data_IF_389115327463
#
_entry.id   IF_389115327463
#
_cell.length_a   1.000
_cell.length_b   1.000
_cell.length_c   1.000
_cell.angle_alpha   90.00
_cell.angle_beta   90.00
_cell.angle_gamma   90.00
#
_symmetry.space_group_name_H-M   'P 1'
#
loop_
_entity.id
_entity.type
_entity.pdbx_description
1 polymer ?
#
# COMPACT_ATOMS: atom_id res chain seq x y z
N UNK A 1 -8.15 90.37 3.85
CA UNK A 1 -8.42 88.93 5.01
C UNK A 1 -9.68 88.43 5.04
N UNK A 2 -10.03 87.33 4.54
CA UNK A 2 -9.55 86.16 4.84
C UNK A 2 -9.63 85.63 3.98
N UNK A 3 -8.20 84.56 4.08
CA UNK A 3 -8.16 83.14 2.92
C UNK A 3 -9.37 82.58 2.96
N UNK A 4 -9.78 82.14 1.58
CA UNK A 4 -10.06 81.41 1.64
C UNK A 4 -9.79 79.71 1.99
N UNK A 5 -10.56 78.35 3.19
CA UNK A 5 -9.33 77.68 3.32
C UNK A 5 -9.21 76.50 2.34
N UNK A 6 -8.06 76.63 1.55
CA UNK A 6 -8.05 75.56 1.15
C UNK A 6 -7.77 74.29 1.71
N UNK A 7 -8.81 73.52 1.65
CA UNK A 7 -9.12 71.99 2.15
C UNK A 7 -7.79 71.16 1.51
N UNK A 8 -7.00 70.41 2.32
CA UNK A 8 -6.32 69.65 2.04
C UNK A 8 -6.90 68.74 1.44
N UNK A 9 -6.59 68.62 0.20
CA UNK A 9 -7.00 67.14 -0.50
C UNK A 9 -5.79 66.08 -0.52
N UNK A 10 -6.13 65.38 0.65
CA UNK A 10 -5.27 64.35 1.10
C UNK A 10 -5.71 63.64 -0.15
N UNK A 11 -4.45 63.17 -1.02
CA UNK A 11 -4.51 62.41 -2.01
C UNK A 11 -3.79 60.96 -1.17
N UNK A 12 -4.26 59.68 -1.06
CA UNK A 12 -3.61 58.48 -0.67
C UNK A 12 -3.42 57.94 -1.82
N UNK A 13 -2.12 58.75 -2.35
CA UNK A 13 -1.27 57.21 -3.52
C UNK A 13 -1.02 56.27 -3.39
N UNK A 14 -2.49 54.89 -3.35
CA UNK A 14 -1.97 53.87 -3.16
C UNK A 14 -0.43 53.74 -4.36
N UNK A 15 0.64 52.74 -3.97
CA UNK A 15 1.67 52.38 -4.34
C UNK A 15 1.21 51.24 -5.39
N UNK A 16 2.17 51.89 -6.84
CA UNK A 16 1.60 50.34 -7.70
C UNK A 16 2.10 48.57 -7.29
N UNK A 17 1.15 48.36 -6.54
CA UNK A 17 1.12 46.92 -6.60
C UNK A 17 1.88 45.88 -7.46
N UNK A 18 2.54 45.21 -7.34
CA UNK A 18 2.97 43.84 -8.43
C UNK A 18 1.60 43.31 -8.95
N UNK A 19 1.50 42.78 -10.47
CA UNK A 19 0.67 42.26 -11.00
C UNK A 19 1.19 40.77 -11.60
N UNK A 20 0.31 39.32 -11.51
CA UNK A 20 0.81 38.40 -11.78
C UNK A 20 -0.34 37.79 -12.76
N UNK A 21 0.50 37.71 -14.04
CA UNK A 21 -0.65 37.33 -14.95
C UNK A 21 -0.35 35.95 -14.78
N UNK A 22 -1.29 34.76 -14.81
CA UNK A 22 -1.29 33.33 -14.42
C UNK A 22 -1.77 32.87 -15.90
N UNK A 23 -1.10 31.77 -16.32
CA UNK A 23 -1.28 30.76 -17.50
C UNK A 23 -0.74 29.18 -17.58
N UNK A 24 -2.03 28.51 -18.10
CA UNK A 24 -1.19 26.69 -18.15
C UNK A 24 -1.25 26.33 -19.09
N UNK A 25 -0.38 25.14 -19.20
CA UNK A 25 -0.77 23.91 -20.16
C UNK A 25 -1.28 22.67 -19.80
N UNK A 26 -2.53 23.21 -19.09
CA UNK A 26 -3.04 22.31 -19.26
C UNK A 26 -4.58 22.43 -19.59
N UNK A 27 -5.18 21.76 -20.38
CA UNK A 27 -6.68 21.42 -21.05
C UNK A 27 -7.24 23.02 -20.93
N UNK A 28 -7.54 23.65 -21.80
CA UNK A 28 -8.26 24.99 -21.59
C UNK A 28 -9.82 24.97 -21.80
N UNK A 29 -10.92 25.37 -21.20
CA UNK A 29 -12.12 24.85 -21.66
C UNK A 29 -12.11 26.91 -22.10
N UNK A 30 -13.15 27.34 -22.89
CA UNK A 30 -13.64 28.59 -23.22
C UNK A 30 -14.65 28.66 -21.97
N UNK A 31 -14.35 29.44 -20.71
CA UNK A 31 -15.43 29.69 -19.88
C UNK A 31 -15.91 31.59 -20.28
N UNK A 32 -17.74 31.67 -20.23
CA UNK A 32 -17.95 32.93 -20.32
C UNK A 32 -17.81 33.52 -18.91
N UNK A 33 -17.31 34.76 -18.56
CA UNK A 33 -17.18 35.42 -17.58
C UNK A 33 -18.35 35.35 -16.58
N UNK A 34 -18.32 34.96 -15.12
CA UNK A 34 -19.93 34.70 -14.58
C UNK A 34 -20.18 35.98 -13.90
N UNK A 35 -19.30 37.04 -14.80
CA UNK A 35 -19.87 39.01 -13.89
C UNK A 35 -19.60 38.89 -14.77
N UNK A 36 -20.09 40.50 -15.62
CA UNK A 36 -20.25 41.56 -16.32
C UNK A 36 -19.56 42.72 -15.36
N UNK A 37 -19.83 42.77 -14.41
CA UNK A 37 -19.56 44.18 -13.34
C UNK A 37 -18.22 43.65 -12.51
N UNK A 38 -17.40 42.55 -12.73
CA UNK A 38 -16.47 42.29 -12.03
C UNK A 38 -15.26 42.67 -13.11
N UNK A 39 -13.74 43.29 -12.31
CA UNK A 39 -12.95 43.76 -12.97
C UNK A 39 -11.96 42.30 -12.66
N UNK A 40 -12.37 41.17 -13.37
CA UNK A 40 -11.27 40.22 -13.33
C UNK A 40 -11.06 39.63 -14.69
N UNK A 41 -9.88 39.56 -14.97
CA UNK A 41 -9.48 39.21 -16.28
C UNK A 41 -10.46 37.60 -16.25
N UNK A 42 -10.74 37.33 -17.35
CA UNK A 42 -11.87 35.86 -17.93
C UNK A 42 -11.15 35.08 -17.32
N UNK A 43 -11.94 34.06 -16.40
CA UNK A 43 -11.63 32.92 -15.71
C UNK A 43 -10.86 32.20 -16.18
N UNK A 44 -9.30 31.55 -16.31
CA UNK A 44 -8.69 30.97 -16.64
C UNK A 44 -9.28 29.49 -16.07
N UNK A 45 -9.94 28.63 -16.90
CA UNK A 45 -10.98 27.38 -17.39
C UNK A 45 -10.38 26.10 -17.74
N UNK A 46 -9.72 25.41 -16.70
CA UNK A 46 -9.34 24.06 -17.27
C UNK A 46 -10.18 22.52 -16.84
N UNK A 47 -10.39 21.81 -17.96
CA UNK A 47 -11.05 20.66 -17.91
C UNK A 47 -10.42 19.25 -17.78
N UNK A 48 -10.53 18.26 -17.06
CA UNK A 48 -9.33 17.69 -17.20
C UNK A 48 -10.30 16.27 -16.75
N UNK A 49 -10.67 15.23 -17.69
CA UNK A 49 -11.10 14.09 -17.80
C UNK A 49 -10.11 12.79 -17.33
N UNK A 50 -9.61 12.07 -16.39
CA UNK A 50 -8.83 11.44 -15.95
C UNK A 50 -9.51 10.12 -15.85
N UNK A 51 -8.74 8.37 -15.87
CA UNK A 51 -8.99 7.61 -15.47
C UNK A 51 -8.51 7.20 -14.09
N UNK A 52 -9.32 6.85 -13.47
CA UNK A 52 -8.79 6.18 -11.84
C UNK A 52 -6.85 5.87 -12.19
N UNK A 53 -6.29 6.05 -11.03
CA UNK A 53 -5.08 5.97 -11.13
C UNK A 53 -4.13 6.72 -12.33
N UNK A 54 -4.84 6.98 -13.35
CA UNK A 54 -4.12 7.95 -14.16
C UNK A 54 -3.53 9.55 -13.67
N UNK A 55 -2.21 9.68 -13.53
CA UNK A 55 -1.38 10.86 -13.22
C UNK A 55 -1.47 11.40 -14.39
N UNK A 56 -2.10 13.40 -14.59
CA UNK A 56 -1.35 14.24 -15.58
C UNK A 56 -0.10 15.34 -14.79
N UNK A 57 0.76 15.66 -15.89
CA UNK A 57 1.38 16.70 -15.31
C UNK A 57 1.37 17.79 -16.46
N UNK A 58 1.34 19.20 -15.89
CA UNK A 58 0.90 20.14 -16.14
C UNK A 58 2.09 21.19 -15.74
N UNK A 59 1.97 22.46 -16.57
CA UNK A 59 2.97 23.70 -15.75
C UNK A 59 2.08 24.86 -15.63
N UNK A 60 2.17 25.51 -14.83
CA UNK A 60 1.36 26.79 -14.51
C UNK A 60 2.40 27.90 -14.52
N UNK A 61 2.51 28.77 -15.36
CA UNK A 61 3.31 29.86 -15.58
C UNK A 61 3.03 31.10 -15.15
N UNK A 62 3.94 31.59 -13.83
CA UNK A 62 3.55 32.83 -13.34
C UNK A 62 4.42 34.21 -13.80
N UNK A 63 3.76 35.15 -14.66
CA UNK A 63 4.71 36.20 -15.05
C UNK A 63 4.19 37.33 -14.80
N UNK A 64 4.96 38.15 -13.83
CA UNK A 64 5.31 39.34 -13.65
C UNK A 64 4.62 40.80 -14.14
N UNK A 65 3.96 40.84 -14.59
CA UNK A 65 3.30 42.01 -15.57
C UNK A 65 3.79 43.17 -14.91
N UNK A 66 3.75 43.33 -13.58
CA UNK A 66 3.87 44.52 -12.45
C UNK A 66 5.10 45.31 -12.90
N UNK A 67 5.62 46.22 -11.76
CA UNK A 67 6.66 47.06 -12.48
C UNK A 67 7.29 47.18 -10.58
N UNK A 68 6.89 45.79 -9.78
CA UNK A 68 7.70 45.22 -8.83
C UNK A 68 8.08 43.80 -8.37
N UNK A 69 8.93 43.62 -7.44
CA UNK A 69 9.03 41.95 -7.38
C UNK A 69 7.73 41.51 -6.35
N UNK A 70 7.83 40.28 -7.27
CA UNK A 70 7.05 39.53 -6.01
C UNK A 70 7.66 38.93 -5.29
N UNK A 71 7.59 38.79 -3.60
CA UNK A 71 8.42 38.89 -2.52
C UNK A 71 7.58 37.14 -2.13
N UNK A 72 6.85 36.69 -2.03
CA UNK A 72 5.81 35.98 -1.48
C UNK A 72 4.27 35.60 -2.20
N UNK A 73 4.93 34.05 -2.74
CA UNK A 73 3.32 33.19 -2.83
C UNK A 73 2.55 32.16 -2.48
N UNK A 74 1.46 31.79 -2.41
CA UNK A 74 1.43 30.86 -1.13
C UNK A 74 -0.07 30.07 -2.47
N UNK A 75 0.44 29.03 -2.72
CA UNK A 75 -0.80 28.44 -2.91
C UNK A 75 -2.20 27.86 -2.62
N UNK A 76 -2.89 28.30 -2.43
CA UNK A 76 -4.10 27.47 -1.87
C UNK A 76 -5.10 26.87 -3.18
N UNK A 77 -5.49 25.58 -2.62
CA UNK A 77 -6.88 24.87 -3.24
C UNK A 77 -8.02 25.14 -2.77
N UNK A 78 -8.68 25.65 -3.28
CA UNK A 78 -10.34 25.92 -2.95
C UNK A 78 -11.12 24.52 -3.39
N UNK A 79 -11.92 24.12 -2.75
CA UNK A 79 -13.04 23.07 -4.16
C UNK A 79 -14.21 23.20 -3.18
N UNK A 80 -15.35 23.25 -3.96
CA UNK A 80 -16.81 23.57 -3.39
C UNK A 80 -17.18 22.46 -3.27
N UNK A 81 -16.94 21.40 -2.76
CA UNK A 81 -17.06 20.14 -1.98
C UNK A 81 -16.26 20.13 -1.36
N UNK A 82 -15.20 20.23 -0.72
CA UNK A 82 -14.73 19.97 0.55
C UNK A 82 -12.80 19.86 0.53
N UNK A 83 -12.28 19.68 1.72
CA UNK A 83 -11.00 19.17 1.46
C UNK A 83 -10.31 18.10 1.14
N UNK A 84 -10.98 17.88 -0.12
CA UNK A 84 -10.27 16.81 -0.44
C UNK A 84 -9.47 16.90 -2.16
N UNK A 85 -8.86 18.14 -2.21
CA UNK A 85 -8.45 18.68 -3.53
C UNK A 85 -6.55 18.20 -3.28
N UNK A 86 -6.64 18.18 -1.70
CA UNK A 86 -4.99 18.15 -1.85
C UNK A 86 -4.34 16.70 -1.67
N UNK A 87 -5.70 15.75 -1.80
CA UNK A 87 -5.58 14.20 -2.40
C UNK A 87 -5.17 13.93 -4.10
N UNK A 88 -5.69 14.68 -4.98
CA UNK A 88 -5.98 15.29 -6.50
C UNK A 88 -4.50 15.94 -6.88
N UNK A 89 -4.16 17.10 -6.33
CA UNK A 89 -3.09 17.71 -6.76
C UNK A 89 -2.18 17.92 -6.38
N UNK A 90 -0.70 17.66 -6.72
CA UNK A 90 0.35 17.79 -6.31
C UNK A 90 1.34 18.99 -6.57
N UNK A 91 1.87 19.98 -6.00
CA UNK A 91 2.59 21.09 -6.42
C UNK A 91 4.17 21.09 -5.57
N UNK A 92 5.48 21.16 -6.11
CA UNK A 92 6.22 21.32 -5.78
C UNK A 92 6.47 22.30 -5.40
N UNK A 93 6.21 21.90 -3.67
CA UNK A 93 6.78 23.50 -3.00
C UNK A 93 8.12 24.05 -3.07
N UNK A 94 9.51 23.54 -2.98
CA UNK A 94 10.50 24.20 -3.26
C UNK A 94 10.86 24.61 -4.38
N UNK A 95 10.18 24.07 -5.89
CA UNK A 95 10.31 25.24 -7.01
C UNK A 95 9.25 26.61 -6.96
N UNK A 96 8.27 25.89 -6.27
CA UNK A 96 7.42 27.08 -6.11
C UNK A 96 7.89 28.38 -5.30
N UNK A 97 8.80 28.19 -4.24
CA UNK A 97 9.56 28.77 -3.03
C UNK A 97 11.21 28.98 -3.77
N UNK A 98 11.78 28.32 -4.59
CA UNK A 98 12.71 28.49 -5.77
C UNK A 98 12.56 29.53 -6.80
N UNK A 99 11.76 30.04 -6.76
CA UNK A 99 11.41 31.01 -8.08
C UNK A 99 10.89 32.60 -7.22
N UNK A 100 10.96 32.58 -6.41
CA UNK A 100 11.00 33.84 -5.78
C UNK A 100 12.86 34.14 -5.21
N UNK A 101 12.60 36.01 -5.46
CA UNK A 101 11.07 36.72 -5.62
C UNK A 101 11.23 37.04 -7.51
N UNK A 102 10.08 37.39 -7.30
CA UNK A 102 9.88 37.49 -9.09
C UNK A 102 9.66 39.03 -9.37
N UNK A 103 10.79 38.78 -9.97
CA UNK A 103 10.99 40.59 -10.62
C UNK A 103 10.31 40.55 -11.92
N UNK A 104 10.14 42.26 -12.20
CA UNK A 104 9.52 43.03 -13.14
C UNK A 104 9.62 42.03 -14.44
N UNK A 105 8.92 41.82 -15.42
CA UNK A 105 9.05 41.11 -16.62
C UNK A 105 10.07 39.64 -16.72
N UNK A 106 9.94 38.58 -15.82
CA UNK A 106 10.49 37.67 -15.32
C UNK A 106 9.28 36.75 -14.98
N UNK A 107 9.14 34.99 -15.67
CA UNK A 107 8.43 34.11 -15.90
C UNK A 107 8.98 33.16 -14.26
N UNK A 108 7.78 32.46 -13.71
CA UNK A 108 8.32 31.61 -13.21
C UNK A 108 7.15 30.27 -13.36
N UNK A 109 7.66 28.66 -13.52
CA UNK A 109 6.84 28.10 -14.08
C UNK A 109 6.88 26.89 -12.89
N UNK A 110 5.81 26.53 -12.90
CA UNK A 110 5.38 25.63 -11.33
C UNK A 110 5.08 24.26 -11.93
N UNK A 111 5.60 23.18 -11.45
CA UNK A 111 5.03 21.84 -12.06
C UNK A 111 3.61 21.38 -11.26
N UNK A 112 2.55 21.13 -11.60
CA UNK A 112 1.47 20.75 -11.31
C UNK A 112 1.25 19.11 -11.80
N UNK A 113 1.05 18.35 -10.76
CA UNK A 113 0.59 16.96 -10.93
C UNK A 113 -1.22 16.83 -10.72
N UNK A 114 -2.03 16.03 -11.35
CA UNK A 114 -3.02 15.98 -11.26
C UNK A 114 -3.11 13.90 -11.59
N UNK A 115 -3.84 13.77 -10.10
CA UNK A 115 -3.86 12.06 -10.21
C UNK A 115 -5.18 11.73 -9.84
N UNK A 116 -6.05 10.83 -10.61
CA UNK A 116 -7.12 10.66 -10.53
C UNK A 116 -7.17 9.64 -9.49
N UNK A 117 -7.87 9.90 -8.68
CA UNK A 117 -7.90 8.97 -7.01
C UNK A 117 -8.97 8.17 -7.27
N UNK A 118 -8.84 6.76 -6.97
CA UNK A 118 -10.37 5.33 -6.78
C UNK A 118 -11.14 5.69 -5.77
N UNK A 119 -11.22 6.90 -5.14
CA UNK A 119 -12.07 6.88 -4.12
C UNK A 119 -12.61 8.93 -4.19
N UNK A 120 -13.48 9.14 -4.09
CA UNK A 120 -14.38 10.35 -3.38
C UNK A 120 -13.23 10.38 -2.04
N UNK A 121 -12.71 11.44 -2.61
CA UNK A 121 -11.74 12.10 -0.96
C UNK A 121 -12.46 12.72 0.08
N UNK A 122 -12.54 11.84 0.97
CA UNK A 122 -13.39 11.56 2.59
C UNK A 122 -13.62 13.21 3.32
N UNK A 123 -13.42 14.23 2.67
CA UNK A 123 -13.96 15.26 3.15
C UNK A 123 -14.81 16.07 2.51
N UNK A 124 -15.45 15.20 1.15
CA UNK A 124 -16.67 15.71 0.45
C UNK A 124 -17.53 15.56 0.70
N UNK A 125 -18.46 17.31 1.77
CA UNK A 125 -19.61 16.89 2.20
C UNK A 125 -19.72 16.00 3.66
N UNK A 126 -19.94 16.80 4.57
CA UNK A 126 -20.22 15.95 5.64
C UNK A 126 -21.70 14.74 5.61
N UNK A 127 -21.36 13.76 5.22
CA UNK A 127 -22.04 13.05 6.22
C UNK A 127 -21.25 12.00 5.55
N UNK A 128 -21.64 10.81 7.02
CA UNK A 128 -20.92 9.19 6.87
C UNK A 128 -21.36 8.14 5.91
N UNK A 129 -21.85 8.56 4.55
CA UNK A 129 -22.25 7.90 3.39
C UNK A 129 -22.21 8.19 2.26
N UNK A 130 -21.32 8.83 1.34
CA UNK A 130 -20.84 8.68 -0.04
C UNK A 130 -20.42 7.21 -0.09
N UNK A 131 -21.37 6.25 -0.70
CA UNK A 131 -20.52 5.03 -0.94
C UNK A 131 -20.22 5.60 -2.20
N UNK A 132 -18.54 5.36 -2.24
CA UNK A 132 -17.91 5.11 -3.34
C UNK A 132 -18.25 3.86 -4.34
N UNK A 133 -19.18 4.39 -5.50
CA UNK A 133 -19.47 3.55 -6.55
C UNK A 133 -18.17 2.97 -7.72
N UNK A 134 -17.47 2.19 -7.65
CA UNK A 134 -16.49 1.69 -8.47
C UNK A 134 -16.83 1.87 -9.97
N UNK A 135 -18.18 2.11 -10.18
CA UNK A 135 -18.48 1.92 -11.93
C UNK A 135 -18.99 3.37 -12.32
N UNK A 136 -19.23 4.26 -10.57
CA UNK A 136 -19.87 5.79 -11.25
C UNK A 136 -18.58 6.65 -11.68
N UNK A 137 -18.81 7.40 -12.89
CA UNK A 137 -17.87 8.43 -12.64
C UNK A 137 -18.13 9.50 -11.88
N UNK A 138 -17.04 10.10 -11.34
CA UNK A 138 -17.57 11.18 -10.32
C UNK A 138 -16.38 12.74 -10.54
N UNK A 139 -16.41 14.34 -10.10
CA UNK A 139 -15.92 14.90 -10.48
C UNK A 139 -15.80 15.79 -9.64
N UNK A 140 -15.03 16.90 -9.43
CA UNK A 140 -13.93 17.50 -8.56
C UNK A 140 -14.31 19.39 -9.34
N UNK A 141 -15.09 20.05 -9.02
CA UNK A 141 -14.74 21.58 -8.91
C UNK A 141 -14.35 22.22 -8.10
N UNK A 142 -12.91 22.98 -8.55
CA UNK A 142 -12.21 23.82 -7.09
C UNK A 142 -11.65 25.07 -8.06
N UNK A 143 -10.68 25.37 -7.48
CA UNK A 143 -9.96 26.93 -7.40
C UNK A 143 -8.52 26.63 -7.07
N UNK A 144 -7.62 27.19 -7.95
CA UNK A 144 -6.61 27.43 -7.75
C UNK A 144 -6.40 28.61 -7.56
N UNK A 145 -5.70 28.74 -6.35
CA UNK A 145 -5.76 30.72 -5.95
C UNK A 145 -4.08 31.17 -5.38
N UNK A 146 -3.47 31.40 -6.18
CA UNK A 146 -2.21 32.26 -5.88
C UNK A 146 -2.67 33.27 -4.97
N UNK A 147 -2.25 33.61 -3.83
CA UNK A 147 -2.04 34.69 -3.27
C UNK A 147 -0.37 35.24 -2.98
N UNK A 148 -0.40 36.40 -3.42
CA UNK A 148 1.13 36.81 -3.69
C UNK A 148 1.09 38.49 -3.08
N UNK A 149 2.29 39.23 -2.49
CA UNK A 149 2.60 40.07 -2.07
C UNK A 149 4.16 40.60 -2.22
N UNK A 150 4.48 41.90 -2.11
CA UNK A 150 5.74 42.52 -2.40
C UNK A 150 6.10 42.95 -1.46
N UNK A 151 7.22 43.26 -1.31
CA UNK A 151 8.55 43.90 -0.13
C UNK A 151 8.18 44.43 0.81
N UNK A 152 7.25 45.48 0.38
CA UNK A 152 7.14 46.69 1.47
C UNK A 152 5.64 46.35 2.57
N UNK A 153 4.54 45.08 1.77
CA UNK A 153 3.45 44.63 2.29
C UNK A 153 3.08 43.32 2.69
N UNK A 154 4.35 42.90 3.22
CA UNK A 154 3.79 41.63 3.95
C UNK A 154 2.76 41.54 4.15
N UNK A 155 2.57 42.02 5.35
CA UNK A 155 1.39 42.22 6.67
C UNK A 155 -0.03 42.64 6.22
N UNK A 156 0.04 43.79 4.95
CA UNK A 156 -1.23 44.37 5.40
C UNK A 156 -1.84 44.81 3.82
N UNK A 157 -1.26 43.77 2.29
CA UNK A 157 -1.48 44.13 1.38
C UNK A 157 -1.29 42.68 0.46
N UNK A 158 -2.51 42.19 0.06
CA UNK A 158 -1.79 41.18 -0.60
C UNK A 158 -2.84 40.95 -2.26
N UNK A 159 -2.31 40.69 -3.29
CA UNK A 159 -3.16 40.53 -4.42
C UNK A 159 -3.62 39.01 -4.71
N UNK A 160 -4.62 38.78 -5.24
CA UNK A 160 -5.25 37.47 -5.44
C UNK A 160 -5.46 37.28 -7.44
N UNK A 161 -4.80 35.93 -7.72
CA UNK A 161 -5.09 35.16 -8.60
C UNK A 161 -5.84 33.98 -8.74
N UNK A 162 -6.47 33.96 -9.56
CA UNK A 162 -7.53 32.33 -9.44
C UNK A 162 -7.64 32.03 -10.78
N UNK A 163 -7.76 30.63 -10.61
CA UNK A 163 -7.90 29.74 -11.85
C UNK A 163 -8.93 28.39 -11.41
N UNK A 164 -9.94 28.37 -12.07
CA UNK A 164 -11.10 27.54 -12.06
C UNK A 164 -10.24 26.22 -12.66
N UNK A 165 -10.79 24.90 -11.95
CA UNK A 165 -10.07 23.74 -12.63
C UNK A 165 -11.89 22.48 -12.18
N UNK A 166 -11.66 22.19 -13.28
CA UNK A 166 -12.86 20.89 -13.20
C UNK A 166 -12.31 19.56 -13.56
N UNK A 167 -12.30 18.85 -12.85
CA UNK A 167 -11.34 17.51 -13.27
C UNK A 167 -12.63 16.33 -12.90
N UNK A 168 -13.06 15.58 -14.03
CA UNK A 168 -13.44 14.57 -13.85
C UNK A 168 -12.46 12.92 -13.72
N UNK A 169 -12.91 12.63 -12.94
CA UNK A 169 -12.51 10.89 -13.10
C UNK A 169 -13.35 9.00 -13.50
N UNK A 170 -12.82 9.12 -14.07
CA UNK A 170 -13.59 7.89 -14.92
C UNK A 170 -13.38 6.13 -14.58
N UNK A 171 -14.24 5.30 -14.28
CA UNK A 171 -13.31 4.43 -14.14
C UNK A 171 -12.07 3.37 -14.81
N UNK A 172 -11.61 2.69 -14.01
CA UNK A 172 -10.11 2.06 -14.72
C UNK A 172 -10.68 0.25 -14.66
N UNK A 173 -9.25 0.23 -13.80
CA UNK A 173 -9.14 -1.40 -13.42
C UNK A 173 -9.79 -1.13 -11.99
N UNK A 174 -10.96 -2.30 -12.15
CA UNK A 174 -11.77 -2.19 -10.79
C UNK A 174 -11.51 -3.94 -10.43
N UNK A 175 -11.01 -3.82 -9.01
CA UNK A 175 -10.37 -5.24 -8.67
C UNK A 175 -11.23 -5.29 -6.96
N UNK A 176 -11.72 -6.24 -6.97
CA UNK A 176 -12.75 -7.41 -5.93
C UNK A 176 -12.62 -9.12 -5.99
N UNK A 177 -13.31 -9.65 -5.51
CA UNK A 177 -13.84 -11.01 -5.07
C UNK A 177 -12.48 -11.65 -4.41
N UNK A 178 -11.79 -10.93 -3.66
CA UNK A 178 -10.34 -11.15 -3.19
C UNK A 178 -10.36 -12.69 -2.48
N UNK A 179 -9.73 -13.40 -2.62
CA UNK A 179 -9.73 -15.00 -2.23
C UNK A 179 -7.99 -14.83 -1.66
N UNK A 180 -7.62 -15.48 -0.73
CA UNK A 180 -6.33 -16.24 0.56
C UNK A 180 -6.12 -16.95 0.44
N UNK A 181 -5.51 -18.28 -0.39
CA UNK A 181 -5.27 -19.82 -0.55
C UNK A 181 -3.94 -19.96 0.52
N UNK A 182 -3.85 -21.09 1.28
CA UNK A 182 -2.72 -21.73 1.52
C UNK A 182 -2.07 -22.30 0.26
N UNK A 183 -0.87 -22.91 0.34
CA UNK A 183 -0.23 -23.36 -1.24
C UNK A 183 0.55 -24.82 -0.04
N UNK A 184 0.02 -25.68 -0.04
CA UNK A 184 0.50 -27.03 0.71
C UNK A 184 2.06 -27.69 0.14
N UNK A 185 2.26 -27.26 -0.97
CA UNK A 185 3.65 -27.57 -1.42
C UNK A 185 4.48 -26.40 -1.18
N UNK A 186 4.31 -25.50 -0.77
CA UNK A 186 4.55 -23.99 -0.51
C UNK A 186 4.66 -23.02 0.90
N UNK A 187 5.26 -23.93 1.78
CA UNK A 187 5.32 -23.29 3.17
C UNK A 187 5.56 -22.14 3.36
N UNK A 188 6.48 -21.28 2.54
CA UNK A 188 6.97 -19.80 2.73
C UNK A 188 5.83 -18.59 1.87
N UNK A 189 5.36 -19.62 1.34
CA UNK A 189 4.04 -18.86 0.62
C UNK A 189 2.62 -18.85 0.55
N UNK A 190 1.71 -18.03 0.31
CA UNK A 190 0.30 -17.98 -0.06
C UNK A 190 -0.20 -17.40 -1.17
N UNK A 191 -1.59 -17.83 -1.96
CA UNK A 191 -2.01 -17.48 -3.24
C UNK A 191 -2.90 -16.33 -2.71
N UNK A 192 -3.14 -14.90 -2.97
CA UNK A 192 -3.67 -14.02 -3.31
C UNK A 192 -4.88 -13.96 -4.86
N UNK A 193 -5.87 -14.27 -4.61
CA UNK A 193 -6.72 -14.50 -5.83
C UNK A 193 -7.60 -13.12 -5.72
N UNK A 194 -7.66 -12.49 -6.95
CA UNK A 194 -8.27 -11.81 -7.10
C UNK A 194 -9.34 -11.15 -8.53
N UNK A 195 -10.30 -10.75 -8.86
CA UNK A 195 -11.00 -10.47 -9.88
C UNK A 195 -10.37 -8.92 -10.59
N UNK A 196 -9.98 -8.86 -11.84
CA UNK A 196 -9.37 -7.38 -12.10
C UNK A 196 -10.37 -7.43 -13.13
N UNK A 197 -11.68 -6.63 -12.88
CA UNK A 197 -12.05 -6.03 -14.57
C UNK A 197 -11.64 -4.62 -15.06
N UNK A 198 -11.73 -4.71 -16.65
CA UNK A 198 -11.63 -3.62 -17.42
C UNK A 198 -12.58 -2.62 -17.53
N UNK A 199 -12.75 -1.55 -16.88
CA UNK A 199 -13.97 -0.62 -16.71
C UNK A 199 -13.88 0.14 -18.30
N UNK A 200 -13.05 -0.03 -19.02
CA UNK A 200 -12.43 0.99 -20.42
C UNK A 200 -12.60 -0.04 -21.85
N UNK A 201 -13.52 1.03 -22.47
CA UNK A 201 -13.54 0.29 -23.77
C UNK A 201 -12.41 -0.07 -24.58
N UNK A 202 -11.12 -0.02 -23.92
CA UNK A 202 -9.94 -0.44 -25.14
C UNK A 202 -9.22 -1.59 -24.31
N UNK A 203 -8.92 -2.30 -25.13
CA UNK A 203 -7.74 -3.34 -24.14
C UNK A 203 -6.66 -3.01 -23.34
N UNK A 204 -6.76 -3.58 -22.25
CA UNK A 204 -5.69 -3.21 -21.20
C UNK A 204 -4.58 -4.20 -20.97
N UNK A 205 -3.51 -3.71 -20.84
CA UNK A 205 -2.47 -4.23 -20.25
C UNK A 205 -2.02 -4.03 -18.99
N UNK A 206 -2.97 -5.03 -18.09
CA UNK A 206 -1.80 -5.22 -16.39
C UNK A 206 -0.95 -6.17 -16.14
N UNK A 207 0.26 -5.21 -15.81
CA UNK A 207 1.44 -5.36 -14.87
C UNK A 207 1.23 -5.71 -13.82
N UNK A 208 1.65 -6.10 -12.93
CA UNK A 208 1.23 -6.78 -11.79
C UNK A 208 2.49 -7.40 -11.28
N UNK A 209 3.29 -6.94 -9.92
CA UNK A 209 4.16 -7.28 -9.20
C UNK A 209 3.86 -7.55 -7.72
N UNK A 210 4.78 -7.97 -7.01
CA UNK A 210 4.89 -8.09 -5.26
C UNK A 210 6.49 -7.70 -4.76
N UNK A 211 6.21 -6.79 -4.60
CA UNK A 211 7.30 -6.28 -3.84
C UNK A 211 7.58 -6.94 -2.33
N UNK A 212 8.73 -7.45 -1.57
CA UNK A 212 9.24 -7.01 -0.63
C UNK A 212 8.29 -6.20 0.34
N UNK A 213 8.18 -5.95 1.56
CA UNK A 213 7.44 -4.71 2.37
C UNK A 213 8.91 -4.32 2.42
N UNK A 214 8.87 -3.14 2.65
CA UNK A 214 10.18 -2.27 3.45
C UNK A 214 10.76 -3.00 4.49
N UNK A 215 9.94 -3.81 5.08
CA UNK A 215 10.43 -4.15 6.63
C UNK A 215 10.98 -5.54 6.31
N UNK A 216 10.74 -6.46 5.13
CA UNK A 216 11.15 -8.24 4.95
C UNK A 216 11.99 -7.87 4.04
N UNK A 217 13.02 -7.14 3.98
CA UNK A 217 14.62 -6.60 2.65
C UNK A 217 15.12 -7.89 3.10
N UNK A 218 15.44 -8.57 3.88
CA UNK A 218 15.99 -9.49 4.06
C UNK A 218 16.04 -11.34 3.59
N UNK A 219 14.80 -11.40 3.18
CA UNK A 219 14.20 -12.56 2.41
C UNK A 219 14.54 -12.13 0.97
N UNK A 220 15.57 -12.62 0.47
CA UNK A 220 15.98 -12.93 -0.62
C UNK A 220 14.63 -13.37 -2.07
N UNK A 221 13.70 -12.65 -2.22
CA UNK A 221 12.68 -12.61 -3.41
C UNK A 221 12.58 -12.12 -4.44
N UNK A 222 13.10 -12.77 -5.38
CA UNK A 222 13.43 -12.37 -6.79
C UNK A 222 11.60 -11.86 -6.90
N UNK A 223 11.74 -10.25 -7.31
CA UNK A 223 10.27 -10.08 -7.94
C UNK A 223 10.24 -10.67 -9.01
N UNK A 224 8.84 -11.03 -9.94
CA UNK A 224 8.40 -11.52 -10.47
C UNK A 224 7.70 -10.80 -11.18
N UNK A 225 7.73 -9.60 -11.85
CA UNK A 225 6.57 -8.68 -12.66
C UNK A 225 5.70 -9.85 -13.76
N UNK A 226 4.49 -9.94 -13.49
CA UNK A 226 4.19 -10.48 -14.35
C UNK A 226 2.92 -9.65 -15.04
N UNK A 227 2.71 -9.49 -16.93
CA UNK A 227 2.03 -8.75 -17.34
C UNK A 227 0.89 -9.43 -18.02
N UNK A 228 -0.39 -9.30 -18.15
CA UNK A 228 -1.50 -9.70 -18.87
C UNK A 228 -2.14 -9.10 -19.85
N UNK A 229 -3.09 -9.26 -21.00
CA UNK A 229 -3.48 -8.26 -21.46
C UNK A 229 -5.64 -8.69 -21.13
N UNK A 230 -6.10 -7.73 -21.02
CA UNK A 230 -7.22 -7.59 -20.42
C UNK A 230 -8.20 -7.15 -21.38
N UNK A 231 -9.80 -7.91 -22.17
CA UNK A 231 -10.36 -7.13 -23.15
C UNK A 231 -10.91 -6.06 -22.62
N UNK A 232 -11.19 -5.01 -23.80
CA UNK A 232 -12.27 -4.12 -22.99
C UNK A 232 -13.55 -4.41 -22.20
N UNK A 233 -13.68 -3.87 -21.03
CA UNK A 233 -15.36 -4.10 -20.53
C UNK A 233 -14.97 -5.87 -20.18
N UNK A 234 -13.96 -6.40 -20.47
CA UNK A 234 -13.53 -7.70 -20.03
C UNK A 234 -12.93 -8.20 -18.41
N UNK A 235 -13.54 -9.60 -17.89
CA UNK A 235 -12.75 -9.35 -16.41
C UNK A 235 -11.55 -10.12 -16.74
N UNK A 236 -10.45 -10.67 -15.56
CA UNK A 236 -9.80 -11.68 -15.62
C UNK A 236 -9.57 -12.08 -14.18
N UNK A 237 -9.28 -13.28 -13.72
CA UNK A 237 -9.23 -14.08 -12.81
C UNK A 237 -7.74 -13.78 -12.20
N UNK A 238 -6.59 -12.68 -11.39
CA UNK A 238 -5.29 -13.10 -11.36
C UNK A 238 -5.33 -13.90 -10.14
N UNK A 239 -4.07 -14.23 -10.26
CA UNK A 239 -3.26 -14.76 -9.23
C UNK A 239 -1.93 -14.61 -8.42
N UNK A 240 -1.51 -13.87 -7.34
CA UNK A 240 -0.60 -13.08 -6.61
C UNK A 240 -0.03 -14.47 -5.73
N UNK A 241 1.24 -14.53 -5.60
CA UNK A 241 2.08 -15.02 -4.91
C UNK A 241 2.89 -14.00 -3.92
N UNK A 242 2.12 -14.34 -2.73
CA UNK A 242 2.44 -13.65 -0.90
C UNK A 242 3.40 -14.13 -0.45
N UNK A 243 4.41 -13.60 0.08
CA UNK A 243 5.39 -14.11 1.10
C UNK A 243 4.69 -14.28 2.34
N UNK A 244 4.73 -15.30 3.07
CA UNK A 244 3.86 -15.33 4.35
C UNK A 244 4.86 -14.49 4.81
N UNK A 245 4.25 -14.25 6.42
CA UNK A 245 5.03 -12.68 6.76
C UNK A 245 4.07 -12.52 8.23
N UNK A 246 5.37 -11.59 9.70
CA UNK A 246 4.86 -11.57 10.32
C UNK A 246 5.38 -9.66 10.56
N UNK A 247 3.88 -8.93 11.16
CA UNK A 247 4.84 -7.60 11.07
C UNK A 247 5.90 -7.41 12.42
N UNK A 248 6.79 -6.38 12.74
CA UNK A 248 7.32 -6.02 13.49
C UNK A 248 6.42 -5.74 14.53
N UNK A 249 6.98 -6.22 15.74
CA UNK A 249 6.56 -6.16 17.19
C UNK A 249 6.94 -4.97 17.47
N UNK A 250 5.92 -3.61 17.62
CA UNK A 250 6.65 -2.52 18.31
C UNK A 250 5.86 -2.65 19.77
N UNK A 251 5.95 -1.53 20.59
CA UNK A 251 5.63 -1.30 21.61
C UNK A 251 3.74 -1.44 21.71
N UNK A 252 3.25 -0.57 20.34
CA UNK A 252 1.93 -0.20 19.74
C UNK A 252 1.59 -2.00 19.57
N UNK A 253 2.02 -2.83 18.63
CA UNK A 253 1.57 -3.88 18.37
C UNK A 253 0.78 -4.33 19.38
N UNK A 254 1.69 -4.64 20.57
CA UNK A 254 0.95 -5.69 21.21
C UNK A 254 0.10 -5.34 22.15
N UNK A 255 -0.58 -3.78 22.71
CA UNK A 255 -1.62 -3.28 22.88
C UNK A 255 -2.52 -3.04 21.56
N UNK A 256 -2.22 -3.42 20.55
CA UNK A 256 -3.43 -3.09 19.63
C UNK A 256 -3.99 -4.07 19.68
N UNK A 257 -5.62 -3.94 19.37
CA UNK A 257 -6.68 -4.86 19.00
C UNK A 257 -6.89 -5.47 17.94
N UNK A 258 -7.19 -6.55 17.85
CA UNK A 258 -7.44 -7.48 16.78
C UNK A 258 -7.94 -7.58 15.31
N UNK A 259 -8.74 -6.27 15.70
CA UNK A 259 -9.05 -5.39 14.60
C UNK A 259 -7.91 -4.48 13.94
N UNK A 260 -7.05 -3.87 14.51
CA UNK A 260 -6.17 -2.75 14.48
C UNK A 260 -4.93 -3.84 13.74
N UNK A 261 -4.69 -4.78 14.14
CA UNK A 261 -3.52 -5.31 13.44
C UNK A 261 -4.18 -6.40 12.33
N UNK A 262 -5.52 -6.70 11.99
CA UNK A 262 -5.67 -7.19 11.25
C UNK A 262 -5.63 -5.67 10.02
N UNK A 263 -5.89 -4.55 10.24
CA UNK A 263 -5.93 -3.58 9.56
C UNK A 263 -4.58 -2.78 9.12
N UNK A 264 -3.76 -3.15 9.83
CA UNK A 264 -1.98 -3.45 9.48
C UNK A 264 -1.93 -4.06 8.36
N UNK A 265 -1.87 -5.20 8.38
CA UNK A 265 -1.45 -6.20 7.55
C UNK A 265 -2.59 -6.30 6.22
N UNK A 266 -3.94 -5.78 6.23
CA UNK A 266 -4.65 -5.35 4.52
C UNK A 266 -3.52 -4.46 4.08
N UNK A 267 -3.27 -3.44 5.57
CA UNK A 267 -1.97 -2.16 4.60
C UNK A 267 -1.24 -2.91 3.96
N UNK A 268 -0.20 -3.54 5.15
CA UNK A 268 0.81 -3.81 4.08
C UNK A 268 0.98 -4.93 3.28
N UNK A 269 -0.33 -5.61 2.99
CA UNK A 269 -0.53 -6.30 1.41
C UNK A 269 -0.54 -4.94 0.42
N UNK A 270 -1.61 -3.69 0.60
CA UNK A 270 -1.51 -3.34 -0.31
C UNK A 270 -0.48 -2.15 -0.36
N UNK A 271 0.92 -1.87 -0.09
CA UNK A 271 2.10 -1.36 -0.09
C UNK A 271 2.63 -2.43 -1.00
N UNK A 272 2.78 -4.00 -0.47
CA UNK A 272 3.19 -4.67 -1.26
C UNK A 272 2.82 -5.47 -2.93
N UNK A 273 1.28 -5.57 -3.21
CA UNK A 273 0.87 -5.74 -3.90
C UNK A 273 1.41 -4.31 -5.18
N UNK A 274 1.56 -4.12 -6.45
CA UNK A 274 2.04 -3.55 -7.22
C UNK A 274 1.21 -3.61 -8.79
N UNK A 275 0.29 -2.62 -8.70
CA UNK A 275 -0.63 -3.02 -9.97
C UNK A 275 -0.50 -1.83 -10.97
N UNK A 276 -0.34 -1.89 -11.92
CA UNK A 276 -0.01 -0.50 -13.16
C UNK A 276 -0.68 -1.51 -14.30
N UNK A 277 -1.47 -0.52 -14.63
CA UNK A 277 -2.36 -0.65 -16.23
C UNK A 277 -1.84 0.06 -17.72
N UNK A 278 -1.95 -0.42 -18.39
CA UNK A 278 -1.48 0.97 -19.66
C UNK A 278 -2.58 0.67 -20.66
N UNK A 279 -3.16 1.52 -21.46
CA UNK A 279 -4.05 1.63 -22.57
C UNK A 279 -3.43 1.61 -23.63
N UNK A 280 -2.72 0.70 -24.49
CA UNK A 280 -1.78 1.43 -25.69
C UNK A 280 -2.65 1.93 -26.61
N UNK A 281 -3.81 1.65 -27.02
CA UNK A 281 -4.62 2.55 -27.82
C UNK A 281 -4.73 3.98 -27.75
N UNK A 282 -4.63 4.41 -26.25
CA UNK A 282 -4.73 5.83 -25.41
C UNK A 282 -3.14 6.65 -25.69
N UNK A 283 -2.14 5.83 -25.34
CA UNK A 283 -1.24 5.86 -24.33
C UNK A 283 -1.47 6.73 -23.86
N UNK A 284 -2.04 5.76 -22.83
CA UNK A 284 -2.54 6.72 -21.05
C UNK A 284 -1.65 5.17 -20.27
N UNK A 285 -1.67 5.20 -19.11
CA UNK A 285 -1.21 4.61 -18.12
C UNK A 285 -1.49 5.02 -16.60
N UNK A 286 -1.75 4.06 -15.66
CA UNK A 286 -2.36 4.46 -14.37
C UNK A 286 -1.98 3.02 -13.70
N UNK A 287 -2.00 3.67 -12.20
CA UNK A 287 -1.39 2.82 -10.90
C UNK A 287 -2.89 1.79 -10.65
N UNK A 288 -3.06 1.15 -10.37
CA UNK A 288 -4.31 0.56 -10.06
C UNK A 288 -3.80 0.09 -8.14
N UNK A 289 -4.98 -0.46 -7.62
CA UNK A 289 -4.97 -0.35 -5.94
C UNK A 289 -5.83 -1.68 -5.57
N UNK A 290 -5.49 -2.63 -4.48
CA UNK A 290 -6.91 -3.66 -4.07
C UNK A 290 -7.38 -2.78 -2.74
N UNK A 291 -8.49 -2.36 -3.52
CA UNK A 291 -8.99 -1.06 -2.59
C UNK A 291 -10.00 -2.22 -2.14
N UNK A 292 -10.48 -2.52 -1.00
CA UNK A 292 -11.30 -2.83 -0.31
C UNK A 292 -11.14 -4.47 0.25
N UNK A 293 -10.07 -4.88 -0.23
CA UNK A 293 -9.26 -6.08 0.45
C UNK A 293 -9.44 -6.31 2.49
N UNK A 294 -10.44 -7.05 2.14
CA UNK A 294 -10.34 -7.53 4.04
C UNK A 294 -9.78 -8.47 4.83
N UNK A 295 -9.80 -8.90 6.06
CA UNK A 295 -8.67 -10.12 6.30
C UNK A 295 -9.76 -9.83 7.26
N UNK A 296 -10.18 -11.48 7.12
CA UNK A 296 -11.24 -11.81 8.54
C UNK A 296 -10.02 -12.61 9.14
N UNK A 297 -10.57 -13.75 10.44
CA UNK A 297 -9.72 -13.90 11.25
C UNK A 297 -8.96 -15.41 10.59
N UNK A 298 -9.79 -15.62 9.82
CA UNK A 298 -9.07 -17.13 9.02
C UNK A 298 -7.88 -16.66 8.07
N UNK A 299 -8.33 -15.90 7.18
CA UNK A 299 -7.55 -15.61 6.33
C UNK A 299 -6.43 -15.09 6.93
N UNK A 300 -6.17 -13.91 8.03
CA UNK A 300 -4.90 -13.45 8.42
C UNK A 300 -3.99 -15.14 8.62
N UNK A 301 -4.56 -15.80 9.35
CA UNK A 301 -3.74 -17.53 9.72
C UNK A 301 -2.85 -18.02 8.39
N UNK A 302 -3.52 -17.94 7.30
CA UNK A 302 -2.94 -18.01 5.88
C UNK A 302 -1.83 -17.11 5.72
N UNK A 303 -1.62 -16.03 6.16
CA UNK A 303 -0.55 -15.09 5.81
C UNK A 303 0.24 -15.09 6.80
N UNK A 304 0.41 -16.03 7.53
CA UNK A 304 1.30 -15.79 8.88
C UNK A 304 2.26 -17.54 8.48
N UNK A 305 3.39 -17.18 8.94
CA UNK A 305 4.17 -18.32 8.56
C UNK A 305 3.56 -19.23 9.78
N UNK A 306 3.94 -20.34 9.77
CA UNK A 306 3.64 -21.65 10.51
C UNK A 306 4.14 -21.64 11.73
N UNK A 307 3.10 -21.56 13.08
CA UNK A 307 3.83 -21.19 14.05
C UNK A 307 4.90 -21.92 15.14
N UNK A 308 4.58 -23.03 14.43
CA UNK A 308 5.79 -23.68 15.34
C UNK A 308 6.44 -25.05 14.15
N UNK A 309 7.71 -24.96 13.76
CA UNK A 309 8.25 -25.89 12.94
C UNK A 309 9.12 -26.16 13.93
N UNK A 310 9.45 -27.93 13.46
CA UNK A 310 9.79 -29.34 13.70
C UNK A 310 11.35 -29.05 13.02
N UNK A 311 12.38 -29.49 13.39
CA UNK A 311 14.08 -29.45 12.35
C UNK A 311 13.94 -30.83 13.25
N UNK A 312 13.76 -31.98 12.77
CA UNK A 312 14.12 -33.12 12.89
C UNK A 312 15.35 -33.83 12.54
N UNK A 313 16.47 -34.47 13.28
CA UNK A 313 17.63 -34.52 12.97
C UNK A 313 17.74 -36.12 13.17
N UNK A 314 17.82 -37.32 12.84
CA UNK A 314 18.94 -38.89 12.83
C UNK A 314 19.78 -38.57 12.89
N UNK A 315 20.83 -39.13 14.13
CA UNK A 315 21.88 -39.51 14.15
C UNK A 315 22.81 -38.59 13.66
N UNK A 316 22.44 -37.08 13.81
CA UNK A 316 22.87 -35.40 13.49
C UNK A 316 22.65 -35.33 12.15
N UNK A 317 22.29 -35.66 10.99
CA UNK A 317 21.70 -36.05 9.46
C UNK A 317 20.31 -35.17 9.69
N UNK A 318 20.11 -34.28 8.89
CA UNK A 318 18.88 -33.54 9.19
C UNK A 318 17.63 -35.11 8.36
N UNK A 319 16.61 -34.65 8.61
CA UNK A 319 15.51 -35.72 7.81
C UNK A 319 15.09 -35.38 7.05
N UNK A 320 15.17 -36.13 6.07
CA UNK A 320 14.43 -35.67 4.79
C UNK A 320 13.25 -37.17 4.72
N UNK A 321 11.73 -36.37 4.20
CA UNK A 321 10.95 -37.37 4.31
C UNK A 321 10.93 -38.27 3.35
N UNK A 322 11.33 -37.99 2.18
CA UNK A 322 11.75 -38.39 0.75
C UNK A 322 12.80 -39.87 0.58
N UNK A 323 13.53 -39.87 1.37
CA UNK A 323 14.55 -40.41 1.52
C UNK A 323 14.51 -41.70 2.79
N UNK A 324 13.83 -41.60 3.92
CA UNK A 324 13.46 -41.93 5.02
C UNK A 324 14.70 -42.47 5.66
N UNK A 325 15.02 -43.13 6.62
CA UNK A 325 16.57 -43.82 7.24
C UNK A 325 16.49 -45.26 7.42
N UNK A 326 17.38 -45.82 6.78
CA UNK A 326 17.13 -47.04 7.41
C UNK A 326 18.31 -46.92 8.33
N UNK A 327 18.23 -48.00 9.13
CA UNK A 327 19.17 -48.42 10.54
C UNK A 327 19.30 -49.67 10.83
N UNK A 328 20.37 -50.02 10.81
CA UNK A 328 21.14 -51.45 11.41
C UNK A 328 20.24 -52.14 12.41
N UNK A 329 19.59 -53.35 12.37
CA UNK A 329 19.19 -53.72 13.54
C UNK A 329 20.21 -53.50 14.64
N UNK A 330 19.61 -53.69 16.00
CA UNK A 330 20.33 -53.04 17.02
C UNK A 330 21.42 -52.41 17.39
N UNK A 331 21.32 -51.09 16.55
CA UNK A 331 21.98 -49.89 16.55
C UNK A 331 20.87 -48.80 17.59
N UNK A 332 21.78 -48.14 17.91
CA UNK A 332 21.02 -47.07 18.63
C UNK A 332 21.41 -45.54 17.77
N UNK A 333 19.98 -45.10 17.77
CA UNK A 333 19.64 -44.21 17.02
C UNK A 333 19.59 -42.65 17.79
N UNK A 334 19.97 -41.87 17.65
CA UNK A 334 19.91 -40.65 18.37
C UNK A 334 18.51 -39.48 17.54
N UNK A 335 18.00 -39.34 17.93
CA UNK A 335 16.67 -38.17 17.27
C UNK A 335 16.49 -36.80 18.00
N UNK A 336 17.28 -35.75 17.49
CA UNK A 336 16.76 -34.77 17.88
C UNK A 336 15.66 -33.63 17.25
N UNK A 337 14.82 -33.16 17.86
CA UNK A 337 14.00 -32.43 17.38
C UNK A 337 14.41 -30.76 17.84
N UNK A 338 14.37 -29.98 17.04
CA UNK A 338 14.51 -28.29 17.43
C UNK A 338 12.64 -27.74 16.97
N UNK A 339 12.79 -27.14 18.11
CA UNK A 339 11.57 -26.42 18.04
C UNK A 339 11.75 -25.32 18.03
N UNK A 340 11.09 -24.59 16.91
CA UNK A 340 11.35 -23.40 16.84
C UNK A 340 9.50 -22.55 16.78
N UNK A 341 9.65 -21.17 17.73
CA UNK A 341 8.02 -20.48 17.65
C UNK A 341 8.23 -19.85 16.71
N UNK A 342 7.83 -19.58 15.71
CA UNK A 342 8.02 -18.66 14.79
C UNK A 342 6.51 -17.62 13.99
N UNK A 343 5.79 -18.50 15.56
CA UNK A 343 4.64 -17.12 16.07
C UNK A 343 4.87 -15.67 16.44
N UNK A 344 3.93 -14.92 16.32
CA UNK A 344 3.74 -13.71 17.05
C UNK A 344 3.18 -14.08 19.04
N UNK A 345 3.38 -14.89 18.99
CA UNK A 345 2.76 -15.37 20.63
C UNK A 345 4.00 -16.46 20.89
N UNK A 346 3.73 -16.52 22.73
CA UNK A 346 4.18 -17.10 23.10
C UNK A 346 3.39 -18.41 23.57
N UNK A 347 3.59 -19.64 23.75
CA UNK A 347 3.06 -21.02 23.76
C UNK A 347 3.48 -21.29 25.07
N UNK A 348 2.65 -21.37 25.89
CA UNK A 348 2.62 -22.15 27.56
C UNK A 348 1.79 -23.52 27.50
N UNK A 349 3.10 -24.34 28.05
CA UNK A 349 2.45 -25.75 28.54
C UNK A 349 2.64 -26.71 27.23
N UNK A 350 3.72 -26.51 26.56
CA UNK A 350 3.59 -26.79 25.23
C UNK A 350 4.55 -28.44 25.44
N UNK A 351 3.25 -29.78 25.30
CA UNK A 351 3.58 -31.46 25.05
C UNK A 351 4.33 -31.69 23.91
N UNK A 352 5.61 -31.67 23.79
CA UNK A 352 5.88 -32.79 22.91
C UNK A 352 6.00 -34.38 22.84
N UNK A 353 5.32 -35.02 21.99
CA UNK A 353 4.76 -36.17 22.44
C UNK A 353 5.54 -36.97 21.05
N UNK A 354 6.05 -38.24 21.40
CA UNK A 354 6.93 -39.37 20.37
C UNK A 354 5.78 -40.92 20.65
N UNK A 355 5.29 -40.95 19.86
CA UNK A 355 4.29 -41.60 19.63
C UNK A 355 4.49 -42.54 17.96
N UNK A 356 5.32 -43.73 18.14
CA UNK A 356 5.98 -44.46 17.88
C UNK A 356 4.68 -45.62 16.95
N UNK A 357 4.72 -45.71 15.77
CA UNK A 357 4.01 -46.50 14.94
C UNK A 357 4.96 -47.15 13.92
N UNK A 358 4.13 -48.56 13.68
CA UNK A 358 4.32 -49.47 12.24
C UNK A 358 3.73 -49.38 11.39
N UNK A 359 3.54 -48.34 10.47
CA UNK A 359 3.10 -48.69 8.98
C UNK A 359 3.37 -50.01 8.34
N UNK A 360 1.81 -50.83 8.44
CA UNK A 360 1.57 -52.21 7.27
C UNK A 360 1.66 -51.77 5.96
N UNK A 361 1.71 -50.46 5.26
CA UNK A 361 1.66 -50.39 3.66
C UNK A 361 0.20 -50.30 3.37
N UNK A 362 -0.76 -51.01 4.24
CA UNK A 362 -2.09 -50.91 4.37
C UNK A 362 -3.22 -49.67 4.22
N UNK A 363 -2.54 -49.13 4.75
CA UNK A 363 -3.15 -47.73 5.49
C UNK A 363 -3.33 -48.42 7.22
N UNK A 364 -3.10 -49.65 7.44
CA UNK A 364 -3.02 -49.55 9.22
C UNK A 364 -1.56 -49.44 9.49
N UNK A 365 -2.22 -48.61 10.69
CA UNK A 365 -0.95 -48.00 11.75
C UNK A 365 -0.66 -49.09 12.93
N UNK A 366 0.29 -49.62 13.27
CA UNK A 366 0.34 -50.32 14.44
C UNK A 366 1.02 -49.88 16.16
N UNK A 367 0.28 -49.09 16.69
CA UNK A 367 1.24 -48.58 17.75
C UNK A 367 1.57 -49.35 18.70
N UNK A 368 0.91 -50.72 18.81
CA UNK A 368 2.04 -52.16 19.99
C UNK A 368 3.13 -52.84 19.03
N UNK A 369 3.94 -52.69 18.95
CA UNK A 369 5.50 -52.45 18.59
C UNK A 369 6.23 -53.90 19.20
N UNK A 370 5.74 -54.22 20.13
CA UNK A 370 5.60 -55.90 20.32
C UNK A 370 7.52 -56.40 20.60
N UNK A 371 8.00 -55.19 21.55
CA UNK A 371 9.28 -55.17 21.56
C UNK A 371 10.29 -54.87 20.19
N UNK A 372 9.77 -54.68 19.49
CA UNK A 372 10.54 -54.64 18.23
C UNK A 372 10.97 -52.97 18.11
N UNK A 373 10.71 -52.49 19.26
CA UNK A 373 11.74 -50.80 19.13
C UNK A 373 11.59 -50.98 21.07
N UNK A 374 13.05 -50.14 21.65
CA UNK A 374 13.02 -49.93 22.62
C UNK A 374 13.55 -48.59 22.84
N UNK A 375 13.32 -48.28 24.30
CA UNK A 375 13.14 -45.91 23.58
C UNK A 375 14.44 -46.12 25.52
N UNK A 376 15.28 -45.25 25.17
CA UNK A 376 16.19 -44.98 26.47
C UNK A 376 15.91 -43.28 26.67
N UNK A 377 15.10 -42.94 27.70
CA UNK A 377 14.73 -41.61 27.83
C UNK A 377 13.39 -41.08 28.37
N UNK A 378 12.72 -39.90 27.76
CA UNK A 378 11.11 -39.80 28.09
C UNK A 378 11.12 -39.49 26.85
N UNK A 379 9.47 -40.50 25.94
CA UNK A 379 8.97 -39.76 25.47
C UNK A 379 8.14 -38.81 25.37
N UNK A 380 8.10 -37.98 26.33
CA UNK A 380 7.25 -36.79 26.38
C UNK A 380 7.76 -35.83 26.97
N UNK A 381 8.14 -34.41 26.42
CA UNK A 381 8.25 -33.59 27.12
C UNK A 381 7.81 -32.13 27.31
N UNK A 382 7.65 -31.71 28.66
CA UNK A 382 6.58 -30.64 28.76
C UNK A 382 7.71 -29.03 28.63
N UNK A 383 7.51 -28.17 27.98
CA UNK A 383 8.08 -27.10 28.27
C UNK A 383 7.33 -25.97 28.43
N UNK A 384 7.51 -25.13 29.75
CA UNK A 384 6.52 -23.98 30.64
C UNK A 384 6.19 -22.96 29.49
N UNK A 385 7.31 -22.79 28.57
CA UNK A 385 7.17 -21.95 27.78
C UNK A 385 7.93 -21.40 26.48
N UNK A 386 7.90 -21.51 25.40
CA UNK A 386 8.15 -21.20 24.01
C UNK A 386 7.72 -19.98 23.48
N UNK A 387 8.94 -19.09 23.82
CA UNK A 387 8.73 -17.72 24.05
C UNK A 387 8.97 -17.37 22.10
N UNK A 388 8.16 -16.40 21.74
CA UNK A 388 7.68 -15.77 20.41
C UNK A 388 9.50 -15.75 20.10
N UNK A 389 9.99 -16.34 18.83
CA UNK A 389 10.97 -16.26 17.79
C UNK A 389 12.00 -16.81 18.41
N UNK A 390 11.79 -17.52 19.63
CA UNK A 390 13.04 -18.44 20.03
C UNK A 390 13.33 -20.04 19.30
N UNK A 391 14.13 -20.52 19.54
CA UNK A 391 14.65 -21.79 19.27
C UNK A 391 15.13 -22.45 20.34
N UNK A 392 13.93 -23.53 20.33
CA UNK A 392 14.40 -24.37 21.94
C UNK A 392 14.47 -25.57 21.14
N UNK A 393 15.98 -26.57 21.87
CA UNK A 393 16.71 -27.83 21.28
C UNK A 393 16.10 -28.40 22.23
N UNK A 394 15.43 -30.14 21.59
CA UNK A 394 15.23 -30.69 22.41
C UNK A 394 15.55 -32.11 21.70
N UNK A 395 16.68 -32.92 22.84
CA UNK A 395 17.29 -33.96 22.31
C UNK A 395 16.56 -35.27 23.10
N UNK A 396 16.77 -36.34 22.44
CA UNK A 396 16.02 -37.66 22.54
C UNK A 396 16.69 -38.61 22.08
N UNK A 397 16.98 -40.33 22.83
CA UNK A 397 17.75 -41.16 22.77
C UNK A 397 16.59 -42.55 22.58
N UNK A 398 17.36 -43.03 21.28
CA UNK A 398 16.23 -44.25 20.82
C UNK A 398 16.81 -45.31 20.39
N UNK A 399 16.67 -46.61 21.11
CA UNK A 399 18.09 -47.66 21.10
C UNK A 399 16.78 -49.08 20.94
N UNK A 400 16.67 -49.29 19.16
CA UNK A 400 16.36 -50.51 18.61
C UNK A 400 16.78 -51.21 19.80
N UNK A 401 15.35 -52.18 20.55
CA UNK A 401 15.92 -53.59 21.35
C UNK A 401 15.73 -54.65 20.38
N UNK A 402 16.68 -55.76 20.48
CA UNK A 402 16.50 -57.06 20.51
C UNK A 402 15.59 -57.91 21.11
N UNK A 403 14.51 -58.53 19.93
CA UNK A 403 13.83 -59.47 20.47
C UNK A 403 14.57 -60.53 20.99
N UNK A 404 15.04 -60.97 22.39
CA UNK A 404 15.52 -62.27 22.98
C UNK A 404 14.51 -63.78 22.37
N UNK A 405 14.73 -64.25 21.42
CA UNK A 405 14.47 -65.55 21.32
C UNK A 405 15.71 -66.70 21.98
N UNK A 406 15.31 -66.84 22.81
CA UNK A 406 15.81 -67.94 23.80
C UNK A 406 15.22 -69.29 23.69
N UNK A 407 15.52 -70.57 23.39
CA UNK A 407 14.66 -71.67 22.95
C UNK A 407 13.73 -72.54 24.13
N UNK A 408 12.60 -72.69 24.03
CA UNK A 408 11.64 -73.78 24.68
C UNK A 408 11.86 -74.84 23.67
N UNK A 409 11.82 -75.88 25.18
CA UNK A 409 12.50 -77.43 25.03
C UNK A 409 11.66 -78.43 24.29
#
# INVERSE_FOLDING_TARGET
MENKDDFPVVVDVVGFMPLLQVSTSLPKVRSTPTDIDSPQSAPLVTAVTLYAGQSMKGIITLENIGKRAIESNVINLGSDLGEGAHDIFSFDKEEVDSCLPLHPGRTANISVEITGIYHIPTNIGSSDNLSYDPEAPWGLNGTITFRYSGELDKDHLCRRVSMTIDVSVVPSLHCHNYELRAIPSVESKCLLLFDADNKTSNDMELEYSVQPHKVLSDIGGTSSTEVLSIQGNDSKRISVYLPRFLLPVDPEYEKSSEKDKRLKYCQAIKDMVKLQWKLPACHVSGYGNIDNFKLNKTTLQILKPDPILFDVSVNNETFNREKGVSVTCCATVTISVVISNNADISYKNMSLRFEPYQDHANGYRASELNGKVAWIGDLSSCENEVSARIVNEIITQVTQAKHYNSPFP
#
